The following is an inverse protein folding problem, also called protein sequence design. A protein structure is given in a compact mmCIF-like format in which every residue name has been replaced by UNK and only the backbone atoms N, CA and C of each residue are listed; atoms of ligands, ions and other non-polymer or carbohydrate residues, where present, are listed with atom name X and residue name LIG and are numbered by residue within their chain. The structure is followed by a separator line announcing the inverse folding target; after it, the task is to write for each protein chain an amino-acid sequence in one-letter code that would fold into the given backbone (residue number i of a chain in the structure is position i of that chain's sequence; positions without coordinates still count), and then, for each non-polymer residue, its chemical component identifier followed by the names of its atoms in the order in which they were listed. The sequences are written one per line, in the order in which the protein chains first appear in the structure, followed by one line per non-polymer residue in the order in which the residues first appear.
data_IF_014958611153
#
_entry.id   IF_014958611153
#
_cell.length_a   1.000
_cell.length_b   1.000
_cell.length_c   1.000
_cell.angle_alpha   90.00
_cell.angle_beta   90.00
_cell.angle_gamma   90.00
#
_symmetry.space_group_name_H-M   'P 1'
#
loop_
_entity.id
_entity.type
_entity.pdbx_description
1 polymer ?
#
# COMPACT_ATOMS: atom_id res chain seq x y z
N UNK A 1 -2.06 6.54 -14.76
CA UNK A 1 -0.96 5.79 -14.67
C UNK A 1 -0.29 6.50 -13.09
N UNK A 2 -0.93 7.38 -12.35
CA UNK A 2 -0.42 8.30 -11.53
C UNK A 2 -0.70 7.07 -10.17
N UNK A 3 -2.69 7.11 -10.15
CA UNK A 3 -3.14 6.14 -9.35
C UNK A 3 -2.08 4.49 -9.52
N UNK A 4 -1.90 3.97 -10.27
CA UNK A 4 -0.96 2.75 -10.51
C UNK A 4 0.07 2.53 -9.96
N UNK A 5 0.91 3.90 -10.20
CA UNK A 5 2.27 4.01 -10.27
C UNK A 5 1.83 4.15 -8.35
N UNK A 6 1.67 4.92 -7.12
CA UNK A 6 1.13 5.19 -6.18
C UNK A 6 0.82 3.73 -5.55
N UNK A 7 -0.20 3.30 -5.87
CA UNK A 7 -0.58 1.92 -5.43
C UNK A 7 0.81 0.95 -5.57
N UNK A 8 1.84 0.36 -6.68
CA UNK A 8 2.41 -0.31 -6.42
C UNK A 8 3.51 0.16 -5.56
N UNK A 9 3.43 1.72 -5.39
CA UNK A 9 4.77 2.40 -4.16
C UNK A 9 4.59 1.69 -3.15
N UNK A 10 3.24 2.15 -2.76
CA UNK A 10 2.58 1.78 -1.04
C UNK A 10 1.72 0.40 -0.79
N UNK A 11 1.58 -0.30 -1.85
CA UNK A 11 0.89 -1.96 -1.77
C UNK A 11 1.66 -2.42 -0.46
N UNK A 12 1.17 -3.10 0.74
CA UNK A 12 1.92 -3.82 1.68
C UNK A 12 2.54 -2.77 2.39
N UNK A 13 2.09 -1.56 2.84
CA UNK A 13 2.27 -0.86 3.81
C UNK A 13 1.13 -1.28 5.09
N UNK A 14 1.85 -1.91 6.37
CA UNK A 14 0.95 -2.59 7.39
C UNK A 14 0.35 -1.64 8.02
N UNK A 15 -1.40 -1.61 8.69
CA UNK A 15 -1.72 -1.17 10.04
C UNK A 15 -1.26 -1.75 11.39
N UNK A 16 -0.49 -1.40 11.65
CA UNK A 16 0.35 -2.32 13.23
C UNK A 16 -0.10 -1.44 14.71
N UNK A 17 -1.38 -0.10 14.63
CA UNK A 17 -1.89 0.43 15.52
C UNK A 17 -0.80 1.39 16.16
N UNK A 18 0.32 1.56 15.60
CA UNK A 18 1.64 2.24 16.56
C UNK A 18 1.21 3.88 16.12
N UNK A 19 0.93 4.30 17.71
CA UNK A 19 0.50 5.93 17.01
C UNK A 19 1.21 6.81 16.51
N UNK A 20 2.60 7.00 16.80
CA UNK A 20 3.76 7.36 15.69
C UNK A 20 4.04 7.36 14.38
N UNK A 21 4.16 5.66 14.41
CA UNK A 21 3.82 4.65 12.86
C UNK A 21 2.63 5.45 11.90
N UNK A 22 1.89 5.97 12.31
CA UNK A 22 0.23 6.29 11.62
C UNK A 22 0.79 7.66 10.92
N UNK A 23 1.68 8.46 11.54
CA UNK A 23 1.81 9.86 11.25
C UNK A 23 3.09 10.11 10.04
N UNK A 24 3.85 8.80 10.22
CA UNK A 24 4.91 8.08 9.01
C UNK A 24 4.74 8.21 7.93
N UNK A 25 3.54 6.54 8.28
CA UNK A 25 2.82 6.42 7.05
C UNK A 25 2.17 7.24 6.41
N UNK A 26 1.31 8.00 6.64
CA UNK A 26 0.35 8.97 5.85
C UNK A 26 1.80 10.38 5.51
N UNK A 27 2.72 10.44 6.04
CA UNK A 27 3.53 11.47 5.41
C UNK A 27 4.48 10.62 4.06
N UNK A 28 4.75 9.20 4.61
CA UNK A 28 5.30 8.39 3.29
C UNK A 28 4.40 8.39 1.93
N UNK A 29 2.72 8.08 2.28
CA UNK A 29 1.30 8.06 1.32
C UNK A 29 1.50 9.71 0.72
N UNK A 30 1.24 10.68 1.40
CA UNK A 30 1.60 12.44 0.52
C UNK A 30 2.73 12.13 -0.55
N UNK A 31 3.89 11.87 0.17
CA UNK A 31 5.19 11.87 -0.78
C UNK A 31 4.98 10.68 -2.27
N UNK A 32 4.50 9.53 -1.81
CA UNK A 32 4.49 8.79 -2.81
C UNK A 32 3.36 9.12 -4.03
N UNK A 33 2.25 9.88 -3.15
CA UNK A 33 1.30 10.30 -4.44
C UNK A 33 1.86 11.46 -5.24
N UNK A 34 2.80 12.56 -4.88
CA UNK A 34 3.44 13.29 -5.32
C UNK A 34 4.24 12.86 -6.29
N UNK A 35 5.13 11.73 -6.00
CA UNK A 35 6.15 11.21 -6.47
C UNK A 35 5.37 10.24 -7.70
N UNK A 36 4.16 9.77 -7.49
CA UNK A 36 3.79 8.88 -8.71
C UNK A 36 2.41 9.93 -9.70
N UNK A 37 2.37 11.33 -9.38
CA UNK A 37 2.12 12.50 -10.19
C UNK A 37 2.97 13.00 -10.88
N UNK A 38 4.05 13.47 -10.58
CA UNK A 38 4.83 13.43 -11.14
C UNK A 38 5.86 12.44 -12.51
N UNK A 39 5.44 11.39 -11.91
CA UNK A 39 6.03 10.40 -13.13
C UNK A 39 5.11 10.16 -13.89
N UNK A 40 3.68 10.50 -13.85
CA UNK A 40 3.10 10.31 -14.40
C UNK A 40 2.77 11.42 -15.56
N UNK A 41 2.80 12.38 -15.34
CA UNK A 41 3.08 13.78 -16.29
C UNK A 41 4.17 13.62 -16.58
N UNK A 42 5.26 12.84 -16.07
CA UNK A 42 6.66 12.59 -16.97
C UNK A 42 6.29 11.50 -18.47
N UNK A 43 5.40 10.89 -18.47
CA UNK A 43 4.77 9.61 -19.26
C UNK A 43 5.40 8.42 -18.90
N UNK A 44 5.73 8.15 -17.04
CA UNK A 44 6.07 7.37 -16.76
C UNK A 44 5.62 6.66 -15.54
N UNK A 45 5.61 5.48 -15.18
CA UNK A 45 4.88 4.64 -13.93
C UNK A 45 4.60 3.16 -13.88
N UNK A 46 4.28 3.17 -13.01
CA UNK A 46 3.96 1.56 -12.96
C UNK A 46 2.69 0.91 -14.37
N UNK A 47 3.10 -0.22 -15.07
CA UNK A 47 2.70 -0.63 -15.85
C UNK A 47 1.68 -1.42 -15.76
N UNK A 48 1.06 -1.97 -16.88
CA UNK A 48 0.16 -3.43 -16.68
C UNK A 48 0.68 -4.77 -16.17
N UNK A 49 2.18 -4.93 -16.47
CA UNK A 49 3.00 -6.31 -16.14
C UNK A 49 3.60 -6.13 -14.51
N UNK A 50 3.29 -4.79 -14.15
CA UNK A 50 4.01 -4.72 -12.62
C UNK A 50 3.32 -5.69 -11.43
N UNK A 51 3.49 -6.64 -11.26
CA UNK A 51 2.69 -7.00 -9.66
C UNK A 51 1.50 -6.86 -9.87
N UNK A 52 0.88 -6.05 -8.92
CA UNK A 52 -0.65 -6.49 -8.40
C UNK A 52 -1.33 -5.14 -9.93
N UNK A 53 -0.56 -4.31 -10.74
CA UNK A 53 -0.76 -3.16 -11.43
C UNK A 53 -1.29 -3.81 -12.27
N UNK A 54 -2.33 -3.60 -13.13
CA UNK A 54 -3.06 -3.86 -14.33
C UNK A 54 -3.27 -2.52 -15.21
N UNK A 55 -3.48 -3.08 -16.28
CA UNK A 55 -3.91 -1.81 -17.54
C UNK A 55 -5.11 -1.16 -16.90
N UNK A 56 -6.42 -1.61 -16.93
CA UNK A 56 -6.93 -0.62 -16.32
C UNK A 56 -7.04 -0.82 -14.82
N UNK A 57 -6.88 0.73 -14.34
CA UNK A 57 -6.79 1.19 -12.83
C UNK A 57 -7.82 0.29 -11.87
N UNK A 58 -9.06 0.10 -12.08
CA UNK A 58 -10.27 0.04 -11.07
C UNK A 58 -9.88 -2.22 -11.02
N UNK A 59 -9.14 -2.56 -12.13
CA UNK A 59 -8.18 -3.74 -11.71
C UNK A 59 -7.15 -4.12 -10.97
N UNK A 60 -6.72 -2.75 -11.41
CA UNK A 60 -5.52 -3.07 -9.85
C UNK A 60 -5.72 -2.13 -8.75
N UNK A 61 -7.05 -1.17 -8.31
CA UNK A 61 -7.72 -1.27 -7.02
C UNK A 61 -8.41 -2.66 -6.62
N UNK A 62 -8.79 -3.19 -7.30
CA UNK A 62 -9.59 -4.72 -7.09
C UNK A 62 -8.43 -5.58 -6.80
N UNK A 63 -7.06 -5.82 -6.99
CA UNK A 63 -6.11 -6.63 -6.93
C UNK A 63 -5.14 -6.19 -5.38
N UNK A 64 -5.37 -5.08 -5.20
CA UNK A 64 -5.45 -4.35 -4.14
C UNK A 64 -5.77 -4.35 -2.97
N UNK A 65 -7.88 -4.57 -3.43
CA UNK A 65 -8.60 -5.19 -2.46
C UNK A 65 -8.56 -6.34 -2.15
N UNK A 66 -8.67 -7.30 -2.87
CA UNK A 66 -8.19 -8.62 -2.29
C UNK A 66 -6.97 -9.03 -1.88
N UNK A 67 -6.12 -8.48 -1.56
CA UNK A 67 -5.22 -8.48 -1.48
C UNK A 67 -4.79 -8.15 0.75
N UNK A 68 -5.86 -7.25 0.51
CA UNK A 68 -6.02 -6.61 1.95
C UNK A 68 -7.10 -7.14 2.82
N UNK A 69 -8.12 -7.42 2.06
CA UNK A 69 -9.38 -8.70 2.68
C UNK A 69 -9.20 -10.09 2.66
N UNK A 70 -8.64 -10.94 2.03
CA UNK A 70 -7.91 -12.35 1.23
C UNK A 70 -6.45 -12.28 1.96
N UNK A 71 -5.44 -11.80 1.50
CA UNK A 71 -4.10 -11.80 1.49
C UNK A 71 -3.41 -11.55 2.88
N UNK A 72 -4.77 -11.03 3.78
CA UNK A 72 -3.74 -9.78 4.89
C UNK A 72 -4.93 -10.60 6.15
N UNK A 73 -5.44 -11.73 5.92
CA UNK A 73 -6.40 -12.21 7.04
C UNK A 73 -5.89 -12.49 8.31
N UNK A 74 -4.85 -13.17 8.05
CA UNK A 74 -4.15 -13.42 9.02
C UNK A 74 -3.51 -12.59 10.09
N UNK A 75 -3.00 -11.43 9.21
CA UNK A 75 -2.16 -10.39 9.58
C UNK A 75 -2.56 -9.71 10.90
N UNK A 76 -3.90 -9.41 11.05
CA UNK A 76 -4.26 -8.81 12.57
C UNK A 76 -3.96 -9.44 13.80
N UNK A 77 -4.12 -11.11 13.75
CA UNK A 77 -3.67 -11.67 14.42
C UNK A 77 -2.21 -12.02 15.28
N UNK A 78 -1.52 -12.05 14.23
CA UNK A 78 0.02 -12.07 14.20
C UNK A 78 0.48 -10.64 14.70
N UNK A 79 -0.32 -9.29 14.19
CA UNK A 79 0.51 -7.99 14.90
C UNK A 79 -0.08 -8.31 16.60
N UNK A 80 -1.43 -8.49 16.68
CA UNK A 80 -2.12 -8.53 17.65
C UNK A 80 -0.75 -9.76 19.22
N UNK A 81 -0.49 -10.89 18.57
CA UNK A 81 0.23 -11.77 19.39
C UNK A 81 1.85 -11.52 19.52
N UNK A 82 2.53 -10.19 19.12
CA UNK A 82 3.75 -9.33 18.98
C UNK A 82 2.98 -7.92 19.95
N UNK A 83 2.20 -7.72 19.75
CA UNK A 83 1.86 -6.11 21.02
C UNK A 83 1.71 -7.10 22.16
N UNK A 84 0.67 -8.22 22.34
CA UNK A 84 0.97 -9.11 23.54
C UNK A 84 2.52 -9.39 24.30
N UNK A 85 3.03 -9.68 23.37
CA UNK A 85 4.58 -10.33 24.02
C UNK A 85 5.33 -8.93 24.76
N UNK A 86 5.15 -8.05 24.52
CA UNK A 86 6.19 -6.59 24.52
C UNK A 86 5.27 -6.13 25.71
N UNK A 87 4.36 -6.51 26.42
CA UNK A 87 3.77 -6.60 27.51
C UNK A 87 3.89 -6.82 28.70
N UNK A 88 4.94 -7.83 28.67
CA UNK A 88 5.76 -8.49 29.71
C UNK A 88 7.11 -7.54 29.88
#
# INVERSE_FOLDING_TARGET
MAIKTMTADISGMICDGAKPGCALKIATSVEAAMRAASMARAGRGAGGHDGIVEQDVENTLRNLGDLGTVGMNGTNMVILDMLLKKRK
#
